data_IF_453834361258
#
_entry.id   IF_453834361258
#
_cell.length_a   1.000
_cell.length_b   1.000
_cell.length_c   1.000
_cell.angle_alpha   90.00
_cell.angle_beta   90.00
_cell.angle_gamma   90.00
#
_symmetry.space_group_name_H-M   'P 1'
#
loop_
_entity.id
_entity.type
_entity.pdbx_description
1 polymer ?
#
# COMPACT_ATOMS: atom_id res chain seq x y z
N UNK A 1 0.24 5.07 9.05
CA UNK A 1 0.59 3.86 8.01
C UNK A 1 -1.03 2.85 8.53
N UNK A 2 -1.07 1.41 7.97
CA UNK A 2 -1.67 0.62 8.10
C UNK A 2 -1.98 -0.74 8.78
N UNK A 3 -2.21 -1.03 9.93
CA UNK A 3 -1.77 -2.34 10.34
C UNK A 3 -2.03 -3.27 8.95
N UNK A 4 -2.16 -4.62 9.25
CA UNK A 4 -2.37 -5.80 8.35
C UNK A 4 -3.00 -6.27 9.26
N UNK A 5 -3.61 -7.38 9.09
CA UNK A 5 -4.47 -8.14 10.36
C UNK A 5 -3.49 -9.26 10.43
N UNK A 6 -3.59 -9.42 11.70
CA UNK A 6 -3.07 -11.06 12.68
C UNK A 6 -1.35 -10.78 12.00
N UNK A 7 -0.82 -9.96 11.71
CA UNK A 7 0.69 -9.63 11.56
C UNK A 7 0.98 -8.17 12.46
N UNK A 8 2.39 -8.06 13.48
CA UNK A 8 3.20 -7.21 13.33
C UNK A 8 3.78 -6.41 12.09
N UNK A 9 2.98 -6.21 11.34
CA UNK A 9 3.04 -5.55 9.96
C UNK A 9 2.36 -4.24 9.03
N UNK A 10 2.85 -3.42 9.20
CA UNK A 10 2.50 -2.07 8.37
C UNK A 10 2.33 -2.28 6.80
N UNK A 11 1.60 -1.54 6.29
CA UNK A 11 1.62 -1.14 4.83
C UNK A 11 1.32 0.50 5.25
N UNK A 12 2.09 0.69 4.11
CA UNK A 12 2.13 2.35 3.91
C UNK A 12 1.27 2.40 2.65
N UNK A 13 0.44 3.49 2.80
CA UNK A 13 -0.43 4.07 1.66
C UNK A 13 -0.34 5.49 1.37
N UNK A 14 -0.83 5.60 0.31
CA UNK A 14 -0.38 7.48 0.18
C UNK A 14 -1.93 7.78 -0.73
N UNK A 15 -2.36 8.59 -1.06
CA UNK A 15 -3.78 9.38 -1.87
C UNK A 15 -2.83 9.43 -3.01
N UNK A 16 -3.10 9.37 -4.15
CA UNK A 16 -3.05 10.26 -5.68
C UNK A 16 -3.97 9.88 -6.88
N UNK A 17 -3.96 10.74 -7.34
CA UNK A 17 -5.12 11.31 -8.33
C UNK A 17 -6.57 10.57 -8.16
N UNK A 18 -7.14 11.15 -7.02
CA UNK A 18 -8.13 10.79 -6.02
C UNK A 18 -8.18 8.78 -5.63
N UNK A 19 -7.59 8.14 -5.61
CA UNK A 19 -6.92 7.15 -5.87
C UNK A 19 -6.14 6.66 -4.38
N UNK A 20 -6.21 5.88 -3.60
CA UNK A 20 -5.38 5.04 -2.28
C UNK A 20 -4.49 4.08 -3.32
N UNK A 21 -3.50 4.24 -2.70
CA UNK A 21 -2.08 3.69 -3.35
C UNK A 21 -1.39 2.50 -2.34
N UNK A 22 -1.10 1.46 -2.82
CA UNK A 22 -0.51 0.87 -0.95
C UNK A 22 1.01 0.37 -2.12
N UNK A 23 2.00 0.58 -0.81
CA UNK A 23 3.48 0.38 -0.88
C UNK A 23 3.74 -1.42 -1.44
N UNK A 24 4.44 -1.33 -2.90
CA UNK A 24 4.28 -2.86 -2.94
C UNK A 24 4.95 -3.94 -2.70
N UNK A 25 6.06 -3.04 -2.11
CA UNK A 25 7.19 -3.84 -0.76
C UNK A 25 6.70 -4.19 0.62
N UNK A 26 5.53 -3.30 0.79
CA UNK A 26 5.22 -3.66 2.38
C UNK A 26 4.30 -4.79 2.00
N UNK A 27 3.49 -5.22 1.13
CA UNK A 27 2.26 -5.75 0.95
C UNK A 27 2.96 -7.57 0.65
N UNK A 28 4.21 -6.79 -0.10
CA UNK A 28 4.75 -8.88 -0.26
C UNK A 28 5.16 -9.08 0.62
N UNK A 29 6.13 -7.88 1.65
CA UNK A 29 6.50 -8.69 3.47
C UNK A 29 4.91 -8.89 3.73
N UNK A 30 3.54 -8.21 4.21
CA UNK A 30 2.71 -9.15 4.73
C UNK A 30 1.82 -10.15 4.50
N UNK A 31 1.95 -10.19 2.86
CA UNK A 31 1.53 -11.36 2.24
C UNK A 31 2.74 -12.40 2.37
N UNK A 32 3.81 -12.36 2.41
CA UNK A 32 4.49 -13.22 3.00
C UNK A 32 4.91 -14.12 0.94
N UNK A 33 4.70 -13.15 0.22
CA UNK A 33 4.65 -13.59 -1.56
C UNK A 33 5.80 -12.66 -2.00
N UNK A 34 6.24 -13.11 -2.90
CA UNK A 34 7.58 -13.26 -4.08
C UNK A 34 8.41 -12.28 -3.07
N UNK A 35 9.36 -13.07 -2.06
CA UNK A 35 9.75 -12.76 -1.11
C UNK A 35 11.54 -13.90 -1.85
N UNK A 36 12.73 -12.77 -2.31
CA UNK A 36 13.89 -13.46 -2.14
C UNK A 36 14.26 -13.94 -0.96
N UNK A 37 14.86 -15.18 -1.10
CA UNK A 37 15.92 -16.27 -0.56
C UNK A 37 16.71 -15.26 1.20
N UNK A 38 16.78 -14.30 1.16
CA UNK A 38 17.37 -13.30 1.89
C UNK A 38 16.10 -12.66 2.41
N UNK A 39 14.98 -13.12 2.29
CA UNK A 39 13.62 -12.22 2.85
C UNK A 39 13.13 -10.75 2.03
N UNK A 40 14.12 -10.26 1.44
CA UNK A 40 13.66 -9.27 0.56
C UNK A 40 12.60 -9.32 -0.57
N UNK A 41 12.07 -8.12 -0.50
CA UNK A 41 10.53 -8.27 -1.62
C UNK A 41 11.22 -8.19 -2.83
N UNK A 42 10.76 -9.04 -4.05
CA UNK A 42 10.90 -8.79 -5.41
C UNK A 42 9.61 -8.20 -5.87
N UNK A 43 9.32 -7.18 -5.83
CA UNK A 43 8.42 -6.18 -6.16
C UNK A 43 8.15 -6.49 -7.62
N UNK A 44 9.05 -6.65 -8.78
CA UNK A 44 9.28 -6.71 -9.93
C UNK A 44 8.19 -7.95 -10.08
N UNK A 45 8.43 -8.85 -9.34
CA UNK A 45 7.74 -10.66 -9.68
C UNK A 45 6.47 -10.37 -9.12
N UNK A 46 6.43 -9.53 -8.10
CA UNK A 46 4.91 -9.76 -7.21
C UNK A 46 4.05 -8.77 -8.25
N UNK A 47 4.41 -8.01 -9.06
CA UNK A 47 3.49 -6.99 -9.69
C UNK A 47 3.60 -7.49 -11.28
N UNK A 48 3.88 -8.48 -11.67
CA UNK A 48 4.72 -8.83 -12.66
C UNK A 48 2.84 -9.25 -13.71
N UNK A 49 2.14 -10.11 -12.84
CA UNK A 49 0.66 -10.04 -13.36
C UNK A 49 -0.77 -8.78 -12.91
N UNK A 50 0.13 -7.57 -12.81
CA UNK A 50 -0.39 -6.80 -12.32
C UNK A 50 -1.02 -5.82 -13.09
N UNK A 51 -2.00 -4.97 -13.94
CA UNK A 51 -1.95 -4.22 -15.17
C UNK A 51 -0.91 -3.07 -14.80
N UNK A 52 -0.80 -2.54 -16.02
CA UNK A 52 -0.11 -1.16 -15.73
C UNK A 52 -0.89 0.14 -14.57
N UNK A 53 -2.37 -0.01 -15.30
CA UNK A 53 -2.89 1.17 -14.58
C UNK A 53 -3.35 0.83 -13.28
N UNK A 54 -3.09 -0.66 -12.70
CA UNK A 54 -2.81 -0.45 -11.16
C UNK A 54 -1.57 -0.86 -10.34
N UNK A 55 -0.24 -0.15 -11.14
CA UNK A 55 0.52 -0.09 -10.75
C UNK A 55 1.41 1.41 -10.86
N UNK A 56 2.32 1.90 -10.27
CA UNK A 56 2.66 3.01 -10.26
C UNK A 56 4.16 3.27 -9.40
N UNK A 57 4.95 4.22 -9.61
CA UNK A 57 6.00 4.65 -8.94
C UNK A 57 5.81 6.10 -8.29
N UNK A 58 6.52 6.30 -6.88
CA UNK A 58 6.35 7.27 -6.77
C UNK A 58 7.50 7.29 -5.79
N UNK A 59 8.04 8.89 -5.23
CA UNK A 59 8.71 9.42 -4.22
C UNK A 59 8.30 9.30 -3.16
N UNK A 60 8.36 8.28 -2.41
CA UNK A 60 8.02 8.74 -1.06
C UNK A 60 9.37 9.21 -0.11
N UNK A 61 8.97 10.18 1.27
CA UNK A 61 9.89 10.32 1.99
C UNK A 61 9.96 9.03 3.01
N UNK A 62 10.89 8.48 3.13
CA UNK A 62 11.52 7.01 3.80
C UNK A 62 12.62 7.96 5.08
N UNK A 63 13.31 8.79 4.96
CA UNK A 63 14.35 9.22 6.03
C UNK A 63 14.53 10.73 5.81
N UNK A 64 13.70 11.30 6.63
CA UNK A 64 13.37 12.58 7.21
C UNK A 64 14.70 13.27 7.67
N UNK A 65 15.70 14.35 7.57
CA UNK A 65 16.61 14.85 7.80
C UNK A 65 17.98 14.07 7.38
N UNK A 66 17.80 13.29 6.05
CA UNK A 66 19.00 13.04 5.66
C UNK A 66 19.41 12.84 4.39
N UNK A 67 20.49 13.19 4.11
CA UNK A 67 20.52 13.93 2.23
C UNK A 67 20.33 12.65 1.06
N UNK A 68 19.81 11.75 1.72
CA UNK A 68 18.75 11.20 0.14
C UNK A 68 16.93 10.65 1.17
N UNK A 69 16.24 11.49 1.73
CA UNK A 69 15.17 11.89 1.99
C UNK A 69 14.00 10.80 1.74
N UNK A 70 13.98 11.12 0.16
CA UNK A 70 13.03 10.16 -0.45
C UNK A 70 13.51 8.99 -1.48
N UNK A 71 13.24 8.00 -1.48
CA UNK A 71 12.80 6.37 -2.02
C UNK A 71 12.18 6.93 -3.77
N UNK A 72 12.34 6.07 -4.41
CA UNK A 72 11.32 5.99 -5.27
C UNK A 72 10.80 4.25 -5.22
N UNK A 73 9.36 4.48 -4.51
CA UNK A 73 8.86 2.84 -4.36
C UNK A 73 7.88 2.89 -5.47
N UNK A 74 7.70 1.12 -5.82
CA UNK A 74 6.69 0.93 -6.65
C UNK A 74 5.34 1.14 -5.63
N UNK A 75 3.95 1.48 -6.39
CA UNK A 75 2.80 1.11 -5.52
C UNK A 75 2.09 0.36 -6.32
N UNK A 76 0.56 0.15 -5.81
CA UNK A 76 -0.06 -0.75 -6.53
C UNK A 76 -1.66 -0.34 -6.01
N UNK A 77 -2.41 -0.17 -6.74
CA UNK A 77 -3.86 0.17 -6.21
C UNK A 77 -4.79 -1.08 -5.36
N UNK A 78 -5.71 -0.93 -4.69
CA UNK A 78 -6.63 -1.87 -4.36
C UNK A 78 -6.71 -2.85 -5.13
N UNK A 79 -7.48 -3.10 -6.25
CA UNK A 79 -8.03 -3.92 -7.26
C UNK A 79 -6.20 -4.54 -7.99
N UNK A 80 -4.93 -4.30 -8.10
CA UNK A 80 -4.03 -4.84 -7.87
C UNK A 80 -3.36 -5.48 -6.75
N UNK A 81 -3.78 -5.38 -5.78
CA UNK A 81 -3.54 -6.24 -4.31
C UNK A 81 -4.99 -7.48 -4.14
N UNK A 82 -5.89 -7.00 -4.60
CA UNK A 82 -6.43 -8.77 -4.97
C UNK A 82 -5.86 -9.02 -5.97
N UNK A 83 -5.59 -8.71 -7.14
CA UNK A 83 -4.92 -9.43 -7.90
C UNK A 83 -3.36 -10.33 -7.76
N UNK A 84 -3.12 -9.45 -6.78
CA UNK A 84 -1.83 -10.01 -5.98
C UNK A 84 -2.07 -11.21 -4.92
N UNK A 85 -2.69 -10.78 -4.28
CA UNK A 85 -3.39 -11.78 -3.14
C UNK A 85 -3.79 -12.96 -3.88
N UNK A 86 -4.67 -12.93 -4.69
CA UNK A 86 -5.40 -14.55 -5.52
C UNK A 86 -3.78 -15.05 -6.34
N UNK A 87 -3.20 -14.37 -6.92
CA UNK A 87 -1.73 -15.12 -7.44
C UNK A 87 -0.71 -15.79 -5.83
N UNK A 88 -1.20 -15.18 -4.80
CA UNK A 88 -0.15 -15.89 -4.18
C UNK A 88 -1.16 -17.12 -3.71
N UNK A 89 -2.05 -16.92 -3.22
CA UNK A 89 -3.20 -18.49 -3.28
C UNK A 89 -2.92 -19.06 -4.17
N UNK A 90 -2.67 -19.06 -5.18
CA UNK A 90 -2.85 -19.83 -6.51
C UNK A 90 -1.26 -20.69 -6.17
N UNK A 91 -0.34 -19.94 -5.62
CA UNK A 91 1.33 -20.35 -5.56
C UNK A 91 1.56 -20.95 -3.96
N UNK A 92 0.49 -20.48 -3.53
CA UNK A 92 0.41 -21.35 -2.05
C UNK A 92 -0.29 -21.95 -1.25
N UNK A 93 0.39 -23.12 -0.73
CA UNK A 93 -0.43 -24.14 0.28
C UNK A 93 -1.05 -23.49 1.67
N UNK A 94 -0.48 -22.39 1.59
CA UNK A 94 -0.14 -21.77 3.36
C UNK A 94 -1.27 -21.06 3.66
N UNK A 95 -1.76 -20.49 4.87
CA UNK A 95 -2.87 -20.07 5.19
C UNK A 95 -2.83 -18.53 5.12
N UNK A 96 -3.39 -18.51 3.60
CA UNK A 96 -3.87 -16.78 3.40
C UNK A 96 -5.22 -16.41 4.10
N UNK A 97 -4.92 -15.18 3.97
CA UNK A 97 -6.25 -14.50 4.73
C UNK A 97 -7.38 -14.70 3.67
N UNK A 98 -8.66 -15.13 4.14
CA UNK A 98 -9.43 -15.03 3.31
C UNK A 98 -10.32 -14.18 2.41
N UNK A 99 -10.49 -14.66 1.59
CA UNK A 99 -10.84 -13.28 0.26
C UNK A 99 -11.78 -12.16 0.99
N UNK A 100 -12.56 -12.62 1.60
CA UNK A 100 -13.44 -11.64 2.23
C UNK A 100 -12.89 -10.74 2.99
N UNK A 101 -12.46 -10.96 4.20
CA UNK A 101 -11.26 -10.93 4.86
C UNK A 101 -10.53 -9.37 4.18
N UNK A 102 -9.75 -9.78 2.90
CA UNK A 102 -8.89 -9.10 2.25
C UNK A 102 -9.62 -7.88 1.75
N UNK A 103 -11.28 -8.21 1.12
CA UNK A 103 -11.48 -6.87 0.49
C UNK A 103 -12.03 -5.68 1.83
N UNK A 104 -12.64 -6.33 3.31
CA UNK A 104 -13.42 -5.57 4.37
C UNK A 104 -11.77 -4.90 4.99
N UNK A 105 -10.83 -5.31 4.72
CA UNK A 105 -9.27 -4.65 4.94
C UNK A 105 -9.07 -3.40 4.24
N UNK A 106 -9.46 -3.76 2.77
CA UNK A 106 -9.09 -3.02 1.51
C UNK A 106 -10.14 -1.66 1.92
N UNK A 107 -11.32 -1.79 1.89
CA UNK A 107 -12.52 -0.95 1.98
C UNK A 107 -12.26 0.01 3.41
N UNK A 108 -11.45 -0.97 4.24
CA UNK A 108 -11.21 0.24 5.35
C UNK A 108 -10.40 0.85 5.29
N UNK A 109 -8.82 0.97 5.04
CA UNK A 109 -7.91 1.06 4.84
C UNK A 109 -7.65 2.33 3.58
N UNK A 110 -8.92 2.35 2.77
CA UNK A 110 -9.24 3.19 1.76
C UNK A 110 -9.89 4.37 2.56
N UNK A 111 -10.89 4.03 3.47
CA UNK A 111 -11.63 5.32 3.84
C UNK A 111 -10.59 5.80 5.05
N UNK A 112 -10.30 5.01 5.57
CA UNK A 112 -9.07 5.85 6.82
C UNK A 112 -7.63 6.64 5.82
N UNK A 113 -7.31 6.17 4.89
CA UNK A 113 -6.58 7.29 3.91
C UNK A 113 -7.36 8.15 3.48
N UNK A 114 -8.51 8.34 3.17
CA UNK A 114 -9.46 9.30 2.52
C UNK A 114 -9.98 10.08 3.39
N UNK A 115 -10.54 10.24 4.31
CA UNK A 115 -10.94 10.71 5.78
C UNK A 115 -9.83 11.61 6.23
N UNK A 116 -8.61 11.09 6.42
CA UNK A 116 -7.59 11.91 7.31
C UNK A 116 -7.16 13.09 6.57
N UNK A 117 -7.71 12.94 4.78
CA UNK A 117 -6.55 14.31 4.12
C UNK A 117 -7.83 15.31 4.25
N UNK A 118 -9.54 14.71 4.06
CA UNK A 118 -10.79 15.94 4.68
C UNK A 118 -10.19 16.71 5.53
N UNK A 119 -9.65 16.05 6.77
CA UNK A 119 -9.41 16.86 7.80
C UNK A 119 -8.20 17.91 7.48
N UNK A 120 -7.30 17.55 6.30
CA UNK A 120 -6.17 18.49 6.44
C UNK A 120 -6.50 19.34 5.63
N UNK A 121 -7.50 19.09 5.09
CA UNK A 121 -8.02 20.23 4.26
C UNK A 121 -8.59 21.11 4.32
N UNK A 122 -9.39 20.99 5.27
CA UNK A 122 -10.50 21.80 6.43
C UNK A 122 -9.86 22.91 7.43
N UNK A 123 -8.59 22.27 7.80
CA UNK A 123 -7.57 23.30 8.67
C UNK A 123 -6.95 23.73 7.81
N UNK A 124 -6.33 23.78 6.96
CA UNK A 124 -5.76 24.78 5.93
C UNK A 124 -6.30 26.01 5.57
N UNK A 125 -7.68 25.74 4.90
CA UNK A 125 -8.75 26.75 5.19
C UNK A 125 -9.51 27.37 6.27
N UNK A 126 -9.66 26.87 7.01
CA UNK A 126 -9.64 27.64 8.42
C UNK A 126 -8.89 28.87 9.17
N UNK A 127 -7.23 28.37 8.29
CA UNK A 127 -6.27 29.62 8.87
C UNK A 127 -6.26 30.33 7.83
N UNK A 128 -6.73 30.36 6.54
CA UNK A 128 -6.69 31.44 5.06
C UNK A 128 -8.05 32.50 5.70
N UNK A 129 -8.61 32.16 6.58
CA UNK A 129 -10.06 33.01 6.88
C UNK A 129 -9.80 33.67 7.66
N UNK A 130 -8.55 33.73 8.45
CA UNK A 130 -8.68 35.07 9.72
C UNK A 130 -7.44 36.04 9.09
N UNK A 131 -7.87 37.23 8.33
CA UNK A 131 -7.62 38.20 7.87
C UNK A 131 -8.44 39.46 7.84
#
# INVERSE_FOLDING_TARGET
MIPWPGKRLCVRAVRAEGRVWFVAADLCRALEFALSSNGKPNVTEALAGVSAEHRRFAALETHRGTFKPYSRLALTSASGLITLAARHRAKSTGAVMPETSLHMWIAQAVADVASFHESQDDTTAARAGRR
#
